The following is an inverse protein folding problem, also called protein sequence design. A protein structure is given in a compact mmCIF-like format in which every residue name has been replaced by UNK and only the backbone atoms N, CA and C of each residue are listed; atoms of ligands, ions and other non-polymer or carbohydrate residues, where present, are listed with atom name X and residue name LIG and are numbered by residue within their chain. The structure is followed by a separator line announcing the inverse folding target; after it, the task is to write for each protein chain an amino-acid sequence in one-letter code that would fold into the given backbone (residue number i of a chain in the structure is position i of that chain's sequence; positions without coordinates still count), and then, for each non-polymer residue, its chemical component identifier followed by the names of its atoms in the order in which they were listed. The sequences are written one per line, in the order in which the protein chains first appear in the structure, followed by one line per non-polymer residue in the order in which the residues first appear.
data_IF_003196427977
#
_entry.id   IF_003196427977
#
_cell.length_a   1.000
_cell.length_b   1.000
_cell.length_c   1.000
_cell.angle_alpha   90.00
_cell.angle_beta   90.00
_cell.angle_gamma   90.00
#
_symmetry.space_group_name_H-M   'P 1'
#
loop_
_entity.id
_entity.type
_entity.pdbx_description
1 polymer ?
#
# COMPACT_ATOMS: atom_id res chain seq x y z
N UNK A 1 -70.59 31.79 13.17
CA UNK A 1 -69.86 31.86 11.61
C UNK A 1 -68.19 32.06 12.01
N UNK A 2 -67.73 33.49 12.89
CA UNK A 2 -66.46 34.10 13.38
C UNK A 2 -65.87 33.01 14.33
N UNK A 3 -66.80 32.26 15.35
CA UNK A 3 -65.90 31.43 16.05
C UNK A 3 -65.78 30.36 15.68
N UNK A 4 -66.52 29.49 14.58
CA UNK A 4 -66.12 28.45 14.29
C UNK A 4 -64.46 28.69 13.02
N UNK A 5 -64.24 29.27 12.31
CA UNK A 5 -63.36 29.96 11.97
C UNK A 5 -61.79 29.94 12.61
N UNK A 6 -62.33 30.69 13.99
CA UNK A 6 -61.47 31.02 14.78
C UNK A 6 -60.90 29.55 15.81
N UNK A 7 -61.60 28.58 16.23
CA UNK A 7 -61.79 27.04 16.52
C UNK A 7 -60.47 26.23 15.09
N UNK A 8 -61.38 26.61 14.17
CA UNK A 8 -60.38 25.82 12.83
C UNK A 8 -59.42 26.02 12.59
N UNK A 9 -58.96 27.43 13.06
CA UNK A 9 -57.60 28.03 12.61
C UNK A 9 -56.78 27.75 13.65
N UNK A 10 -56.97 27.49 15.13
CA UNK A 10 -56.28 27.11 16.18
C UNK A 10 -56.22 25.65 16.05
N UNK A 11 -57.20 24.73 15.79
CA UNK A 11 -57.02 23.54 15.25
C UNK A 11 -55.58 23.22 14.96
N UNK A 12 -55.67 23.63 13.47
CA UNK A 12 -54.96 23.90 12.32
C UNK A 12 -53.75 23.95 12.94
N UNK A 13 -53.38 25.21 13.73
CA UNK A 13 -51.75 25.49 14.87
C UNK A 13 -51.40 24.40 15.24
N UNK A 14 -52.44 24.01 16.24
CA UNK A 14 -52.00 22.89 17.17
C UNK A 14 -51.50 21.63 16.18
N UNK A 15 -52.19 20.96 15.11
CA UNK A 15 -51.72 20.21 14.41
C UNK A 15 -50.43 20.29 14.21
N UNK A 16 -50.44 21.62 13.14
CA UNK A 16 -49.00 22.24 12.46
C UNK A 16 -47.56 21.70 13.10
N UNK A 17 -48.07 22.56 14.39
CA UNK A 17 -47.38 22.49 15.58
C UNK A 17 -46.59 21.22 16.34
N UNK A 18 -48.04 19.97 16.51
CA UNK A 18 -47.38 18.54 16.66
C UNK A 18 -46.55 17.65 15.38
N UNK A 19 -47.05 17.93 14.27
CA UNK A 19 -46.54 17.90 12.66
C UNK A 19 -44.95 18.37 12.52
N UNK A 20 -44.43 19.05 12.92
CA UNK A 20 -43.24 19.85 13.44
C UNK A 20 -42.39 19.74 14.15
N UNK A 21 -42.86 18.82 15.31
CA UNK A 21 -42.27 18.50 16.40
C UNK A 21 -42.03 17.18 16.19
N UNK A 22 -42.77 15.97 15.57
CA UNK A 22 -42.70 14.72 15.26
C UNK A 22 -41.38 14.37 14.44
N UNK A 23 -41.44 15.66 13.05
CA UNK A 23 -40.46 15.92 11.85
C UNK A 23 -38.85 15.62 12.42
N UNK A 24 -39.34 16.84 13.90
CA UNK A 24 -37.89 17.20 14.56
C UNK A 24 -36.99 16.03 15.25
N UNK A 25 -38.52 15.05 16.02
CA UNK A 25 -37.78 14.00 16.80
C UNK A 25 -37.37 13.09 15.43
N UNK A 26 -38.16 12.72 14.89
CA UNK A 26 -37.16 11.80 14.28
C UNK A 26 -35.98 12.18 13.03
N UNK A 27 -35.93 13.49 12.85
CA UNK A 27 -34.54 14.15 12.22
C UNK A 27 -33.52 13.72 13.38
N UNK A 28 -33.74 13.83 14.51
CA UNK A 28 -33.12 13.47 16.05
C UNK A 28 -32.68 12.34 15.78
N UNK A 29 -33.54 11.40 16.22
CA UNK A 29 -33.55 10.33 15.98
C UNK A 29 -32.41 9.37 14.46
N UNK A 30 -32.53 10.18 13.42
CA UNK A 30 -31.85 10.01 12.24
C UNK A 30 -30.03 10.21 12.59
N UNK A 31 -29.93 11.40 13.01
CA UNK A 31 -28.87 11.99 13.43
C UNK A 31 -28.24 10.92 14.69
N UNK A 32 -28.80 10.54 15.57
CA UNK A 32 -28.05 9.77 16.75
C UNK A 32 -27.78 8.21 15.79
N UNK A 33 -28.92 8.03 15.16
CA UNK A 33 -28.53 6.44 14.68
C UNK A 33 -27.20 6.36 13.61
N UNK A 34 -26.83 7.20 13.25
CA UNK A 34 -25.78 7.67 12.27
C UNK A 34 -24.40 8.30 13.41
N UNK A 35 -24.69 9.13 13.99
CA UNK A 35 -23.32 9.00 14.74
C UNK A 35 -23.31 7.38 15.50
N UNK A 36 -24.15 6.88 16.24
CA UNK A 36 -23.87 5.34 17.09
C UNK A 36 -23.02 4.05 15.36
N UNK A 37 -23.71 4.35 14.35
CA UNK A 37 -23.27 3.60 13.19
C UNK A 37 -21.61 3.83 12.90
N UNK A 38 -21.38 5.28 13.12
CA UNK A 38 -20.06 5.84 13.21
C UNK A 38 -19.31 5.43 14.26
N UNK A 39 -19.44 5.37 15.25
CA UNK A 39 -18.86 4.73 16.69
C UNK A 39 -18.80 3.51 16.78
N UNK A 40 -19.46 2.57 16.07
CA UNK A 40 -19.51 0.96 15.58
C UNK A 40 -18.86 0.85 14.55
N UNK A 41 -18.73 1.14 13.56
CA UNK A 41 -17.74 1.09 12.54
C UNK A 41 -16.33 1.75 12.61
N UNK A 42 -15.00 1.44 13.27
CA UNK A 42 -13.92 2.23 12.82
C UNK A 42 -13.40 2.08 11.54
N UNK A 43 -13.80 3.27 10.49
CA UNK A 43 -13.15 3.44 9.28
C UNK A 43 -11.82 2.40 9.07
N UNK A 44 -12.21 1.63 8.02
CA UNK A 44 -11.40 0.46 7.69
C UNK A 44 -10.01 1.05 7.06
N UNK A 45 -9.56 1.46 7.88
CA UNK A 45 -8.00 2.25 7.57
C UNK A 45 -7.05 0.93 6.79
N UNK A 46 -6.28 1.73 5.72
CA UNK A 46 -5.32 0.14 5.03
C UNK A 46 -3.91 0.90 4.95
N UNK A 47 -3.36 0.02 4.73
CA UNK A 47 -1.82 -0.09 4.88
C UNK A 47 -1.00 -0.24 6.04
N UNK A 48 -0.17 0.86 6.25
CA UNK A 48 0.84 1.35 7.57
C UNK A 48 -0.57 1.41 8.68
N UNK A 49 0.05 0.54 9.43
CA UNK A 49 -0.78 0.83 11.06
C UNK A 49 -0.30 0.30 12.11
N UNK A 50 -0.40 0.64 13.61
CA UNK A 50 -0.11 0.71 14.73
C UNK A 50 -0.85 -0.98 14.51
N UNK A 51 -0.13 -1.81 15.62
CA UNK A 51 0.03 -3.29 16.19
C UNK A 51 -1.67 -3.00 16.93
N UNK A 52 -1.73 -2.60 17.69
CA UNK A 52 -3.42 -2.21 18.52
C UNK A 52 -4.08 -2.18 17.17
N UNK A 53 -4.04 -1.15 16.21
CA UNK A 53 -4.96 -1.36 15.04
C UNK A 53 -5.08 -2.67 14.45
N UNK A 54 -4.12 -3.05 14.18
CA UNK A 54 -4.11 -4.35 13.49
C UNK A 54 -5.04 -5.34 14.53
N UNK A 55 -4.86 -5.27 16.09
CA UNK A 55 -5.20 -6.45 17.02
C UNK A 55 -7.24 -5.72 16.63
N UNK A 56 -7.32 -5.05 16.85
CA UNK A 56 -8.72 -4.46 16.90
C UNK A 56 -9.88 -4.91 16.05
N UNK A 57 -9.11 -5.87 14.93
CA UNK A 57 -10.08 -6.60 13.95
C UNK A 57 -10.43 -8.19 14.59
N UNK A 58 -9.71 -8.79 15.89
CA UNK A 58 -9.95 -10.12 16.00
C UNK A 58 -9.55 -10.93 14.92
N UNK A 59 -8.64 -10.35 14.72
CA UNK A 59 -7.48 -11.78 13.69
C UNK A 59 -5.99 -11.51 14.96
N UNK A 60 -5.53 -12.54 14.97
CA UNK A 60 -4.23 -12.74 15.32
C UNK A 60 -3.25 -12.50 14.48
N UNK A 61 -2.11 -11.84 15.17
CA UNK A 61 -1.12 -11.17 14.62
C UNK A 61 0.24 -11.66 14.19
N UNK A 62 0.49 -11.90 13.31
CA UNK A 62 1.53 -12.80 13.06
C UNK A 62 2.98 -11.62 12.41
N UNK A 63 3.84 -12.29 12.53
CA UNK A 63 5.54 -11.56 12.63
C UNK A 63 6.39 -12.16 11.72
N UNK A 64 6.96 -11.42 10.72
CA UNK A 64 8.30 -12.43 10.03
C UNK A 64 9.37 -11.14 10.49
N UNK A 65 10.70 -11.56 10.42
CA UNK A 65 11.56 -10.88 10.79
C UNK A 65 12.06 -10.25 8.96
N UNK A 66 12.65 -9.16 9.06
CA UNK A 66 12.88 -8.57 8.06
C UNK A 66 14.51 -7.61 8.40
N UNK A 67 15.40 -7.55 7.85
CA UNK A 67 16.64 -6.63 7.59
C UNK A 67 16.70 -5.14 7.13
N UNK A 68 17.56 -4.43 7.70
CA UNK A 68 17.49 -2.97 7.64
C UNK A 68 17.36 -2.66 6.02
N UNK A 69 18.19 -3.00 5.48
CA UNK A 69 18.15 -2.90 3.70
C UNK A 69 16.87 -3.46 2.94
N UNK A 70 15.80 -3.98 3.93
CA UNK A 70 14.87 -4.96 2.80
C UNK A 70 13.49 -3.89 3.06
N UNK A 71 13.65 -3.66 4.21
CA UNK A 71 11.97 -2.80 5.08
C UNK A 71 11.39 -1.84 3.83
N UNK A 72 12.36 -0.56 3.28
CA UNK A 72 11.44 0.20 2.45
C UNK A 72 10.78 -0.42 1.20
N UNK A 73 11.80 -1.39 0.99
CA UNK A 73 11.44 -2.04 -0.86
C UNK A 73 9.93 -3.27 0.00
N UNK A 74 9.83 -3.92 0.95
CA UNK A 74 8.85 -4.57 1.74
C UNK A 74 7.52 -3.72 1.37
N UNK A 75 7.59 -2.52 2.07
CA UNK A 75 6.31 -1.32 2.17
C UNK A 75 5.50 -1.34 0.69
N UNK A 76 6.24 -1.17 -0.49
CA UNK A 76 5.84 -1.06 -1.42
C UNK A 76 5.29 -2.32 -1.98
N UNK A 77 5.90 -3.18 -1.56
CA UNK A 77 5.59 -4.55 -2.38
C UNK A 77 4.07 -5.17 -0.99
N UNK A 78 4.16 -4.74 0.07
CA UNK A 78 2.94 -4.76 0.94
C UNK A 78 2.02 -4.45 0.64
N UNK A 79 1.90 -2.83 -0.34
CA UNK A 79 0.69 -2.51 -0.46
C UNK A 79 0.04 -3.31 -1.48
N UNK A 80 1.02 -3.54 -2.76
CA UNK A 80 0.39 -4.41 -3.92
C UNK A 80 -0.57 -5.01 -3.60
N UNK A 81 -0.07 -5.91 -2.63
CA UNK A 81 -0.95 -7.29 -1.76
C UNK A 81 -1.97 -6.71 -0.89
N UNK A 82 -2.27 -5.33 -0.55
CA UNK A 82 -3.11 -4.87 0.09
C UNK A 82 -2.79 -5.58 1.70
N UNK A 83 -1.67 -5.94 1.76
CA UNK A 83 -1.85 -6.38 3.00
C UNK A 83 -1.23 -4.64 4.30
N UNK A 84 -2.09 -5.12 5.53
CA UNK A 84 -2.41 -4.01 6.45
C UNK A 84 -1.26 -4.27 7.00
N UNK A 85 -0.07 -3.60 7.84
CA UNK A 85 1.06 -3.29 8.58
C UNK A 85 1.70 -2.87 9.41
N UNK A 86 2.36 -3.46 10.49
CA UNK A 86 2.89 -2.62 11.18
C UNK A 86 4.06 -3.02 11.27
N UNK A 87 5.07 -1.96 11.83
CA UNK A 87 6.82 -1.95 11.78
C UNK A 87 7.13 -1.43 13.21
N UNK A 88 7.95 -2.81 13.65
CA UNK A 88 8.31 -2.66 14.93
C UNK A 88 9.97 -2.62 14.81
N UNK A 89 10.68 -1.53 15.04
CA UNK A 89 12.26 -2.08 15.04
C UNK A 89 12.75 -2.58 17.09
N UNK A 90 13.23 -3.84 16.45
CA UNK A 90 13.64 -5.07 17.59
C UNK A 90 15.40 -4.38 17.75
N UNK A 91 15.77 -3.65 19.35
CA UNK A 91 17.11 -2.88 19.28
C UNK A 91 17.32 -3.83 20.30
N UNK A 92 16.62 -5.21 20.90
CA UNK A 92 17.22 -5.92 21.80
C UNK A 92 18.20 -6.30 21.77
N UNK A 93 19.20 -6.91 20.06
CA UNK A 93 20.34 -7.47 19.91
C UNK A 93 21.33 -6.68 19.28
N UNK A 94 22.28 -7.23 19.05
CA UNK A 94 23.56 -6.54 18.69
C UNK A 94 23.09 -6.01 17.19
N UNK A 95 22.38 -6.57 16.49
CA UNK A 95 22.41 -6.42 15.19
C UNK A 95 20.66 -5.64 15.19
N UNK A 96 20.28 -4.76 15.10
CA UNK A 96 18.76 -4.31 14.62
C UNK A 96 17.87 -5.17 13.98
N UNK A 97 16.77 -5.61 14.01
CA UNK A 97 16.03 -6.34 13.03
C UNK A 97 14.73 -5.42 13.54
N UNK A 98 13.78 -5.89 12.10
CA UNK A 98 12.55 -5.41 11.83
C UNK A 98 11.53 -6.17 11.71
N UNK A 99 10.89 -5.96 12.85
CA UNK A 99 9.70 -7.08 12.52
C UNK A 99 8.44 -6.22 12.01
N UNK A 100 7.88 -6.84 11.39
CA UNK A 100 6.88 -6.67 10.15
C UNK A 100 5.82 -7.36 10.87
N UNK A 101 4.21 -6.73 11.54
CA UNK A 101 2.97 -7.22 12.11
C UNK A 101 2.42 -7.08 11.11
N UNK A 102 1.34 -8.41 10.10
CA UNK A 102 0.37 -8.77 9.60
C UNK A 102 -0.53 -9.62 10.54
N UNK A 103 -1.64 -8.88 10.17
CA UNK A 103 -3.23 -9.41 9.74
C UNK A 103 -2.87 -11.12 9.59
N UNK A 104 -3.11 -12.23 10.73
CA UNK A 104 -2.74 -14.12 10.38
C UNK A 104 -3.75 -14.37 8.94
N UNK A 105 -4.78 -13.48 9.03
CA UNK A 105 -5.79 -14.00 7.40
C UNK A 105 -4.72 -13.84 6.00
N UNK A 106 -3.31 -12.92 6.01
CA UNK A 106 -2.82 -11.93 5.24
C UNK A 106 -1.71 -13.04 4.70
N UNK A 107 -1.19 -14.12 5.58
CA UNK A 107 -0.44 -15.02 6.24
C UNK A 107 0.20 -15.65 4.41
N UNK A 108 -0.94 -16.05 3.82
CA UNK A 108 -0.60 -16.67 1.99
C UNK A 108 -0.27 -15.20 1.20
N UNK A 109 -0.73 -14.39 1.40
CA UNK A 109 -0.85 -12.85 0.76
C UNK A 109 1.14 -12.18 1.04
N UNK A 110 1.27 -12.76 2.19
CA UNK A 110 2.54 -11.77 2.55
C UNK A 110 3.48 -13.04 2.12
N UNK A 111 3.11 -14.08 2.20
CA UNK A 111 4.14 -15.14 1.84
C UNK A 111 4.63 -14.96 0.31
N UNK A 112 3.69 -14.73 -0.77
CA UNK A 112 3.31 -14.64 -2.14
C UNK A 112 4.33 -13.37 -2.23
N UNK A 113 4.03 -12.11 -1.65
CA UNK A 113 5.22 -11.19 -1.46
C UNK A 113 6.64 -11.02 -1.12
N UNK A 114 6.29 -11.66 -0.18
CA UNK A 114 7.95 -12.28 0.55
C UNK A 114 8.73 -12.87 -0.79
N UNK A 115 7.90 -13.69 -1.90
CA UNK A 115 8.57 -14.93 -2.72
C UNK A 115 8.84 -13.78 -3.85
N UNK A 116 7.91 -12.77 -4.46
CA UNK A 116 8.02 -12.12 -5.22
C UNK A 116 9.36 -10.98 -5.26
N UNK A 117 9.09 -10.42 -3.68
CA UNK A 117 10.38 -9.42 -2.81
C UNK A 117 11.73 -9.93 -3.08
N UNK A 118 11.92 -11.59 -2.74
CA UNK A 118 12.88 -12.00 -2.59
C UNK A 118 14.05 -12.08 -4.06
N UNK A 119 12.92 -12.33 -5.19
CA UNK A 119 12.72 -12.44 -6.46
C UNK A 119 13.80 -11.41 -7.00
N UNK A 120 13.00 -10.03 -6.68
CA UNK A 120 13.20 -8.61 -7.13
C UNK A 120 14.41 -8.42 -6.63
N UNK A 121 14.86 -8.22 -5.47
CA UNK A 121 15.95 -8.21 -4.76
C UNK A 121 17.55 -8.70 -5.14
N UNK A 122 17.16 -10.43 -5.60
CA UNK A 122 18.07 -11.18 -6.21
C UNK A 122 18.20 -10.09 -7.26
N UNK A 123 17.57 -10.08 -8.07
CA UNK A 123 17.64 -9.51 -9.45
C UNK A 123 18.05 -8.32 -9.06
N UNK A 124 17.85 -7.05 -8.45
CA UNK A 124 18.59 -6.19 -8.27
C UNK A 124 19.94 -6.20 -7.70
N UNK A 125 20.36 -7.22 -7.07
CA UNK A 125 21.92 -7.24 -6.58
C UNK A 125 22.65 -8.02 -7.43
N UNK A 126 22.20 -8.76 -8.55
CA UNK A 126 23.01 -9.53 -9.60
C UNK A 126 22.94 -8.19 -10.94
N UNK A 127 22.38 -7.56 -10.65
CA UNK A 127 22.81 -6.36 -11.74
C UNK A 127 24.17 -5.76 -11.80
N UNK A 128 25.02 -5.55 -12.74
CA UNK A 128 26.41 -5.23 -12.65
C UNK A 128 26.24 -3.71 -12.33
N UNK A 129 26.80 -2.94 -11.88
CA UNK A 129 26.99 -2.04 -11.65
C UNK A 129 27.54 -0.78 -12.69
N UNK A 130 26.76 0.44 -12.77
CA UNK A 130 27.48 0.79 -14.20
C UNK A 130 28.47 0.76 -14.30
N UNK A 131 29.56 1.05 -13.40
CA UNK A 131 30.99 1.35 -13.85
C UNK A 131 31.56 0.08 -14.66
N UNK A 132 31.07 -1.40 -13.97
CA UNK A 132 31.01 -3.11 -14.01
C UNK A 132 30.59 -2.58 -15.83
N UNK A 133 29.37 -1.94 -16.27
CA UNK A 133 28.88 -2.44 -17.53
C UNK A 133 29.68 -1.11 -18.19
N UNK A 134 30.36 0.20 -18.17
CA UNK A 134 31.45 0.51 -18.79
C UNK A 134 32.46 0.02 -19.03
N UNK A 135 33.19 -0.52 -18.23
CA UNK A 135 34.18 -1.34 -18.04
C UNK A 135 33.78 -2.39 -19.36
N UNK A 136 33.13 -2.92 -19.31
CA UNK A 136 32.73 -3.98 -19.96
C UNK A 136 32.19 -3.32 -21.76
N UNK A 137 31.34 -2.48 -21.43
CA UNK A 137 31.63 -1.51 -22.78
C UNK A 137 32.92 -0.93 -23.30
N UNK A 138 33.52 -0.88 -22.65
CA UNK A 138 35.16 -0.02 -23.45
C UNK A 138 35.86 -1.53 -23.72
N UNK A 139 35.97 -3.05 -23.27
CA UNK A 139 36.62 -3.80 -23.64
C UNK A 139 36.04 -4.31 -24.78
N UNK A 140 34.43 -4.65 -24.71
CA UNK A 140 33.86 -5.08 -26.55
C UNK A 140 34.16 -3.77 -27.54
N UNK A 141 33.91 -2.63 -26.72
CA UNK A 141 34.21 -1.85 -28.00
C UNK A 141 35.92 -2.00 -28.66
N UNK A 142 36.62 -2.16 -27.73
CA UNK A 142 38.56 -2.33 -27.97
C UNK A 142 38.74 -3.93 -28.76
N UNK A 143 37.70 -5.33 -28.52
CA UNK A 143 37.34 -6.20 -29.04
C UNK A 143 36.84 -5.76 -30.72
N UNK A 144 35.96 -5.20 -30.55
CA UNK A 144 35.16 -5.16 -31.91
C UNK A 144 36.43 -4.27 -33.28
N UNK A 145 37.20 -3.54 -32.57
CA UNK A 145 38.27 -2.27 -33.10
C UNK A 145 39.24 -3.15 -33.70
N UNK A 146 39.76 -4.14 -33.06
CA UNK A 146 40.70 -5.13 -33.30
C UNK A 146 40.48 -6.28 -34.42
N UNK A 147 38.76 -6.82 -34.71
CA UNK A 147 38.30 -7.54 -35.21
C UNK A 147 38.15 -6.69 -36.50
N UNK A 148 38.25 -5.32 -36.26
CA UNK A 148 37.54 -4.31 -37.33
C UNK A 148 38.95 -4.31 -38.24
N UNK A 149 40.19 -3.79 -37.35
CA UNK A 149 41.72 -4.42 -38.08
C UNK A 149 42.14 -5.13 -38.91
N UNK A 150 41.91 -6.66 -38.57
CA UNK A 150 41.97 -7.97 -39.11
C UNK A 150 41.53 -7.88 -40.39
N UNK A 151 39.85 -7.74 -40.23
CA UNK A 151 39.57 -7.76 -41.65
C UNK A 151 39.97 -7.01 -42.65
N UNK A 152 40.57 -5.91 -42.07
CA UNK A 152 41.59 -4.95 -42.97
C UNK A 152 42.34 -5.12 -44.11
N UNK A 153 43.01 -6.16 -43.55
CA UNK A 153 44.53 -6.32 -43.75
C UNK A 153 44.40 -7.51 -45.20
N UNK A 154 43.45 -8.04 -45.50
CA UNK A 154 43.14 -9.41 -46.90
C UNK A 154 42.16 -8.54 -47.83
N UNK A 155 42.26 -7.29 -47.96
CA UNK A 155 42.40 -6.53 -49.35
C UNK A 155 43.15 -6.06 -49.88
N UNK A 156 44.41 -7.02 -50.63
CA UNK A 156 45.24 -7.29 -51.63
C UNK A 156 44.98 -7.55 -52.61
N UNK A 157 44.28 -7.15 -53.45
CA UNK A 157 43.53 -7.71 -54.90
C UNK A 157 44.66 -7.58 -55.90
N UNK A 158 45.71 -8.39 -55.93
CA UNK A 158 46.91 -8.30 -56.88
C UNK A 158 46.32 -7.19 -58.74
N UNK A 159 46.76 -6.67 -58.82
CA UNK A 159 46.65 -5.77 -60.36
C UNK A 159 47.99 -6.09 -60.77
N UNK A 160 47.42 -7.63 -61.71
CA UNK A 160 48.65 -8.20 -62.26
C UNK A 160 48.38 -7.11 -63.48
N UNK A 161 49.69 -7.03 -64.47
CA UNK A 161 49.83 -6.37 -65.62
C UNK A 161 50.77 -7.26 -66.50
#
# INVERSE_FOLDING_TARGET
MQEEITQKTLALCVEASKMTAQLLQQAMKEVLTDMEKHKNDPQLRHGKQTIRQLMKHGAGVSNIEITDQNIKAFSATAKKYGIDFALKKDTTGEIPRYLVFFKGRDADAVTAAFREFSAKNLAKEKKPSIRRRLTKAKEQAKRQELERGEKVKNRDRGLER
#
